data_IF_941136543571
#
_entry.id   IF_941136543571
#
_cell.length_a   1.000
_cell.length_b   1.000
_cell.length_c   1.000
_cell.angle_alpha   90.00
_cell.angle_beta   90.00
_cell.angle_gamma   90.00
#
_symmetry.space_group_name_H-M   'P 1'
#
loop_
_entity.id
_entity.type
_entity.pdbx_description
1 polymer ?
#
# COMPACT_ATOMS: atom_id res chain seq x y z
N UNK A 1 -16.72 9.25 -24.74
CA UNK A 1 -17.03 10.07 -24.31
C UNK A 1 -18.80 10.05 -24.66
N UNK A 2 -19.18 10.37 -23.59
CA UNK A 2 -21.08 10.19 -23.60
C UNK A 2 -21.64 9.57 -22.61
N UNK A 3 -20.94 9.21 -22.03
CA UNK A 3 -21.72 8.40 -20.38
C UNK A 3 -21.42 8.83 -19.12
N UNK A 4 -22.93 8.60 -18.72
CA UNK A 4 -22.85 9.34 -17.18
C UNK A 4 -22.22 8.37 -16.42
N UNK A 5 -21.51 9.58 -15.39
CA UNK A 5 -20.65 9.29 -14.46
C UNK A 5 -21.64 9.01 -12.50
N UNK A 6 -20.81 8.13 -11.91
CA UNK A 6 -21.06 8.26 -10.42
C UNK A 6 -20.15 8.48 -9.82
N UNK A 7 -20.35 9.50 -8.82
CA UNK A 7 -18.73 9.87 -7.58
C UNK A 7 -19.00 8.86 -6.35
N UNK A 8 -18.49 8.02 -6.04
CA UNK A 8 -18.83 7.71 -4.41
C UNK A 8 -17.45 8.03 -4.02
N UNK A 9 -17.55 9.08 -3.18
CA UNK A 9 -16.49 9.78 -2.23
C UNK A 9 -15.90 8.78 -1.38
N UNK A 10 -14.77 8.69 -1.15
CA UNK A 10 -13.35 8.24 0.02
C UNK A 10 -13.09 8.56 0.55
N UNK A 11 -13.57 9.16 2.13
CA UNK A 11 -13.13 9.77 3.28
C UNK A 11 -13.51 11.78 2.97
N UNK A 12 -12.28 11.77 2.93
CA UNK A 12 -11.88 12.97 3.17
C UNK A 12 -12.66 13.51 1.85
N UNK A 13 -13.04 15.03 1.51
CA UNK A 13 -13.93 15.40 0.30
C UNK A 13 -12.61 15.93 -0.42
N UNK A 14 -11.62 16.23 -0.48
CA UNK A 14 -10.53 16.23 -1.24
C UNK A 14 -9.05 16.50 -0.45
N UNK A 15 -7.77 15.85 -1.63
CA UNK A 15 -6.48 15.70 -0.99
C UNK A 15 -5.57 16.60 -0.62
N UNK A 16 -4.47 17.14 -0.84
CA UNK A 16 -3.93 18.05 -0.30
C UNK A 16 -3.61 19.22 -1.19
N UNK A 17 -4.30 18.96 -2.38
CA UNK A 17 -4.02 19.40 -3.83
C UNK A 17 -5.45 20.30 -4.16
N UNK A 18 -6.48 19.91 -3.18
CA UNK A 18 -7.57 20.35 -3.59
C UNK A 18 -8.70 19.11 -4.28
N UNK A 19 -8.00 18.15 -4.66
CA UNK A 19 -8.63 17.41 -5.92
C UNK A 19 -9.72 16.09 -5.01
N UNK A 20 -10.68 16.21 -5.85
CA UNK A 20 -11.63 15.15 -5.44
C UNK A 20 -11.07 13.81 -5.04
N UNK A 21 -11.54 12.73 -4.23
CA UNK A 21 -10.78 11.33 -3.74
C UNK A 21 -12.17 10.67 -3.98
N UNK A 22 -12.68 9.88 -4.89
CA UNK A 22 -13.81 8.80 -5.24
C UNK A 22 -13.25 8.05 -6.28
N UNK A 23 -14.39 6.87 -5.96
CA UNK A 23 -14.27 5.86 -7.02
C UNK A 23 -15.62 6.05 -8.04
N UNK A 24 -15.26 5.82 -8.99
CA UNK A 24 -15.73 6.28 -10.17
C UNK A 24 -16.44 4.96 -11.03
N UNK A 25 -17.63 5.22 -11.01
CA UNK A 25 -18.63 4.17 -11.68
C UNK A 25 -18.73 4.42 -13.17
N UNK A 26 -19.26 3.67 -14.26
CA UNK A 26 -19.55 4.10 -15.39
C UNK A 26 -21.07 4.19 -16.02
N UNK A 27 -22.59 4.67 -16.30
CA UNK A 27 -23.67 3.92 -16.16
C UNK A 27 -23.62 3.63 -17.22
N UNK A 28 -24.83 2.89 -17.88
CA UNK A 28 -25.63 2.26 -17.31
C UNK A 28 -25.40 0.60 -16.53
N UNK A 29 -23.63 0.77 -17.67
CA UNK A 29 -23.04 -0.86 -17.75
C UNK A 29 -22.54 -1.46 -17.17
N UNK A 30 -22.50 -0.97 -15.70
CA UNK A 30 -21.45 -2.12 -14.89
C UNK A 30 -22.49 -1.90 -13.39
N UNK A 31 -23.13 -3.24 -12.86
CA UNK A 31 -23.61 -3.46 -11.79
C UNK A 31 -22.72 -3.29 -10.98
N UNK A 32 -21.50 -1.99 -10.32
CA UNK A 32 -21.50 -2.29 -9.49
C UNK A 32 -19.47 -1.92 -9.18
N UNK A 33 -19.01 -2.35 -10.65
CA UNK A 33 -17.42 -2.44 -10.74
C UNK A 33 -16.91 -0.45 -10.99
N UNK A 34 -16.52 -0.41 -11.07
CA UNK A 34 -15.03 1.02 -10.46
C UNK A 34 -14.49 1.00 -11.30
N UNK A 35 -14.06 2.30 -12.30
CA UNK A 35 -13.10 2.51 -12.99
C UNK A 35 -11.97 1.97 -12.54
N UNK A 36 -11.63 2.35 -11.39
CA UNK A 36 -10.32 1.85 -10.22
C UNK A 36 -10.34 0.23 -10.41
N UNK A 37 -11.22 -0.64 -10.23
CA UNK A 37 -11.07 -2.30 -9.79
C UNK A 37 -10.68 -2.31 -11.89
N UNK A 38 -11.32 -1.79 -12.45
CA UNK A 38 -11.15 -2.59 -13.86
C UNK A 38 -9.16 -1.63 -14.64
N UNK A 39 -8.86 -0.61 -14.12
CA UNK A 39 -7.68 -0.58 -14.05
C UNK A 39 -6.46 -1.53 -13.45
N UNK A 40 -7.03 -1.60 -12.22
CA UNK A 40 -6.49 -2.65 -10.88
C UNK A 40 -6.11 -3.86 -11.90
N UNK A 41 -7.64 -4.73 -11.86
CA UNK A 41 -7.24 -5.67 -12.77
C UNK A 41 -6.72 -6.10 -14.47
N UNK A 42 -6.81 -4.97 -15.18
CA UNK A 42 -5.46 -4.82 -16.50
C UNK A 42 -4.32 -4.59 -15.13
N UNK A 43 -3.38 -4.46 -15.02
CA UNK A 43 -2.73 -4.66 -14.64
C UNK A 43 -1.75 -2.29 -14.45
N UNK A 44 -2.98 -1.55 -14.81
CA UNK A 44 -2.43 -0.51 -15.26
C UNK A 44 -2.31 0.51 -13.79
N UNK A 45 -2.44 0.04 -12.86
CA UNK A 45 -2.72 0.74 -11.46
C UNK A 45 -1.64 -0.21 -10.64
N UNK A 46 -1.78 0.68 -9.27
CA UNK A 46 -1.50 -0.28 -8.14
C UNK A 46 -2.40 0.33 -7.05
N UNK A 47 -2.81 -0.46 -6.02
CA UNK A 47 -3.90 -0.03 -4.48
C UNK A 47 -2.53 0.66 -3.91
N UNK A 48 -2.87 2.28 -3.62
CA UNK A 48 -2.14 2.85 -2.25
C UNK A 48 -2.42 2.88 -0.94
N UNK A 49 -1.59 2.44 -0.55
CA UNK A 49 -1.74 2.35 0.95
C UNK A 49 -2.93 3.04 1.62
N UNK A 50 -4.07 4.08 1.28
CA UNK A 50 -5.10 4.75 1.61
C UNK A 50 -6.24 4.90 1.53
N UNK A 51 -6.41 3.89 1.76
CA UNK A 51 -8.41 3.71 1.45
C UNK A 51 -8.90 3.52 2.91
N UNK A 52 -9.88 4.33 2.97
CA UNK A 52 -9.94 4.48 4.39
C UNK A 52 -11.21 3.52 5.08
N UNK A 53 -12.25 2.67 3.58
CA UNK A 53 -12.76 2.17 3.79
C UNK A 53 -12.64 0.65 3.56
N UNK A 54 -12.60 -0.37 4.55
CA UNK A 54 -12.09 -1.84 4.09
C UNK A 54 -12.73 -2.40 3.03
N UNK A 55 -13.95 -2.34 3.36
CA UNK A 55 -14.66 -3.45 2.00
C UNK A 55 -13.64 -3.18 0.49
N UNK A 56 -14.13 -1.76 0.45
CA UNK A 56 -13.59 -1.23 -1.14
C UNK A 56 -11.79 -1.46 -1.37
N UNK A 57 -11.18 -1.53 0.24
CA UNK A 57 -9.72 -1.76 0.19
C UNK A 57 -9.38 -2.97 -0.07
N UNK A 58 -10.45 -4.03 0.17
CA UNK A 58 -10.49 -5.27 -0.21
C UNK A 58 -10.27 -5.84 -1.55
N UNK A 59 -11.67 -5.50 -2.27
CA UNK A 59 -11.65 -5.62 -3.36
C UNK A 59 -11.23 -4.81 -4.25
N UNK A 60 -10.40 -3.59 -3.90
CA UNK A 60 -9.49 -3.29 -4.95
C UNK A 60 -8.09 -3.99 -5.28
N UNK A 61 -7.71 -4.64 -3.76
CA UNK A 61 -6.50 -5.12 -3.11
C UNK A 61 -6.85 -7.35 -4.06
N UNK A 62 -8.01 -7.68 -4.43
CA UNK A 62 -8.29 -8.38 -4.86
C UNK A 62 -7.76 -8.43 -6.65
N UNK A 63 -8.55 -7.02 -6.77
CA UNK A 63 -8.43 -7.25 -8.59
C UNK A 63 -6.72 -6.87 -8.69
N UNK A 64 -6.08 -6.19 -7.78
CA UNK A 64 -4.87 -6.23 -8.15
C UNK A 64 -3.98 -7.54 -8.19
N UNK A 65 -4.46 -8.14 -7.00
CA UNK A 65 -3.80 -9.33 -6.84
C UNK A 65 -4.07 -10.63 -7.78
N UNK A 66 -4.72 -10.45 -8.37
CA UNK A 66 -5.25 -11.22 -9.97
C UNK A 66 -3.96 -10.95 -11.10
N UNK A 67 -4.20 -9.70 -11.22
CA UNK A 67 -3.18 -8.86 -12.17
C UNK A 67 -1.80 -8.74 -12.11
N UNK A 68 -1.47 -9.27 -10.70
CA UNK A 68 -0.22 -9.13 -10.23
C UNK A 68 0.51 -10.71 -10.85
N UNK A 69 -0.91 -11.69 -10.28
CA UNK A 69 -0.20 -13.36 -10.46
C UNK A 69 -0.28 -13.66 -11.65
N UNK A 70 -1.12 -12.81 -13.15
CA UNK A 70 -0.93 -13.14 -14.45
C UNK A 70 0.20 -12.21 -15.15
N UNK A 71 1.14 -11.08 -14.18
CA UNK A 71 1.87 -10.64 -14.71
C UNK A 71 1.38 -9.47 -15.52
N UNK A 72 0.41 -8.83 -15.28
CA UNK A 72 -0.56 -8.00 -16.57
C UNK A 72 0.24 -6.51 -16.34
N UNK A 73 0.13 -5.61 -17.67
CA UNK A 73 0.49 -4.14 -17.43
C UNK A 73 1.48 -4.01 -16.92
N UNK A 74 1.47 -3.30 -15.47
CA UNK A 74 3.11 -2.89 -14.92
C UNK A 74 3.40 -4.01 -14.25
N UNK A 75 2.74 -5.33 -14.04
CA UNK A 75 3.57 -6.20 -13.19
C UNK A 75 4.30 -7.39 -14.01
N UNK A 76 4.03 -6.64 -15.76
CA UNK A 76 5.03 -7.31 -16.96
C UNK A 76 6.79 -6.67 -16.28
N UNK A 77 6.59 -5.21 -16.09
CA UNK A 77 7.96 -4.38 -15.66
C UNK A 77 8.52 -4.60 -14.78
N UNK A 78 9.80 -5.13 -14.72
CA UNK A 78 10.62 -5.45 -13.47
C UNK A 78 10.89 -3.92 -12.60
N UNK A 79 10.78 -3.03 -12.67
CA UNK A 79 10.44 -1.66 -11.75
C UNK A 79 9.71 -1.47 -11.26
N UNK A 80 8.66 -2.31 -11.48
CA UNK A 80 6.77 -2.47 -10.44
C UNK A 80 6.67 -3.49 -10.25
N UNK A 81 8.03 -4.46 -10.27
CA UNK A 81 7.64 -5.90 -9.48
C UNK A 81 7.70 -5.38 -8.16
N UNK A 82 7.24 -6.44 -7.31
CA UNK A 82 7.36 -6.30 -5.68
C UNK A 82 8.66 -6.67 -5.31
N UNK A 83 8.82 -5.64 -4.61
CA UNK A 83 10.55 -5.49 -3.62
C UNK A 83 10.29 -6.53 -2.66
N UNK A 84 11.36 -7.59 -2.01
CA UNK A 84 11.53 -7.85 -1.39
C UNK A 84 12.39 -7.60 -0.04
N UNK A 85 11.95 -7.54 1.22
CA UNK A 85 12.53 -6.94 2.49
C UNK A 85 13.79 -7.69 2.93
N UNK A 86 14.10 -8.51 2.17
CA UNK A 86 16.00 -8.94 2.15
C UNK A 86 16.71 -8.58 1.03
N UNK A 87 16.10 -7.72 0.30
CA UNK A 87 16.49 -6.93 -0.65
C UNK A 87 16.98 -5.79 -0.41
N UNK A 88 17.68 -4.58 0.44
CA UNK A 88 17.89 -3.53 0.99
C UNK A 88 18.39 -2.60 -0.26
N UNK A 89 19.38 -3.13 -1.32
CA UNK A 89 19.75 -2.31 -2.30
C UNK A 89 18.66 -2.34 -3.20
N UNK A 90 17.95 -3.48 -3.69
CA UNK A 90 16.67 -3.47 -4.43
C UNK A 90 15.51 -2.33 -3.93
N UNK A 91 15.90 -2.35 -2.60
CA UNK A 91 14.42 -1.92 -2.16
C UNK A 91 15.09 -0.37 -2.57
N UNK A 92 16.58 0.16 -2.38
CA UNK A 92 16.69 1.30 -2.42
C UNK A 92 16.90 2.29 -3.51
N UNK A 93 16.92 1.07 -4.78
CA UNK A 93 17.29 1.25 -6.17
C UNK A 93 15.64 2.50 -6.99
N UNK A 94 14.58 2.06 -5.60
CA UNK A 94 13.37 2.57 -6.16
C UNK A 94 13.01 3.86 -5.10
N UNK A 95 13.92 4.58 -4.50
CA UNK A 95 14.21 5.10 -3.62
C UNK A 95 13.21 7.11 -4.34
N UNK A 96 12.52 7.35 -3.18
CA UNK A 96 11.23 8.52 -3.53
C UNK A 96 10.00 8.15 -4.48
N UNK A 97 10.07 6.64 -4.87
CA UNK A 97 9.01 6.24 -5.78
C UNK A 97 8.07 5.85 -4.74
N UNK A 98 6.93 5.16 -5.13
CA UNK A 98 6.01 4.59 -4.34
C UNK A 98 6.83 2.50 -4.67
N UNK A 99 6.33 1.93 -3.86
CA UNK A 99 7.17 1.03 -4.02
C UNK A 99 5.53 -0.37 -2.87
N UNK A 100 6.04 -1.59 -3.47
CA UNK A 100 4.98 -2.93 -2.64
C UNK A 100 6.34 -3.42 -2.33
N UNK A 101 6.34 -3.77 -0.92
CA UNK A 101 7.80 -4.20 -0.15
C UNK A 101 6.74 -5.48 0.41
N UNK A 102 7.56 -6.83 0.25
CA UNK A 102 7.14 -8.37 0.73
C UNK A 102 8.65 -8.68 1.89
N UNK A 103 8.03 -9.15 3.12
CA UNK A 103 8.99 -9.74 3.37
C UNK A 103 8.19 -10.80 5.14
N UNK A 104 9.57 -11.06 5.96
CA UNK A 104 9.36 -11.44 7.05
C UNK A 104 9.38 -10.73 8.40
N UNK A 105 8.77 -10.26 8.98
CA UNK A 105 9.07 -9.21 9.97
C UNK A 105 9.86 -10.09 11.09
N UNK A 106 10.87 -9.46 11.08
CA UNK A 106 11.86 -10.07 12.44
C UNK A 106 11.35 -10.02 13.95
N UNK A 107 10.92 -8.43 13.63
CA UNK A 107 10.65 -7.74 14.93
C UNK A 107 10.08 -6.74 15.06
N UNK A 108 9.42 -6.20 16.10
CA UNK A 108 8.38 -5.06 16.18
C UNK A 108 8.96 -4.79 17.72
N UNK A 109 9.45 -2.67 17.53
CA UNK A 109 9.94 -2.27 18.81
C UNK A 109 9.47 -0.87 18.72
N UNK A 110 9.54 -0.40 20.00
CA UNK A 110 8.52 0.95 20.30
C UNK A 110 9.80 1.92 20.86
N UNK A 111 9.86 2.87 20.43
CA UNK A 111 10.86 4.18 20.56
C UNK A 111 10.41 5.61 20.60
N UNK A 112 10.04 6.05 21.50
CA UNK A 112 9.32 7.70 21.81
C UNK A 112 7.75 7.28 21.75
N UNK A 113 7.95 8.12 20.06
CA UNK A 113 6.38 8.15 19.58
C UNK A 113 6.07 7.29 18.27
N UNK A 114 7.12 6.14 18.40
CA UNK A 114 7.32 5.40 17.02
C UNK A 114 7.15 4.11 17.52
N UNK A 115 6.20 3.36 16.52
CA UNK A 115 6.03 2.17 16.34
C UNK A 115 7.27 1.77 14.94
N UNK A 116 8.87 0.50 15.38
CA UNK A 116 9.20 0.30 14.59
C UNK A 116 9.05 -1.65 13.84
N UNK A 117 9.07 -1.69 12.92
CA UNK A 117 8.72 -3.31 12.52
C UNK A 117 10.03 -3.09 11.53
N UNK A 118 10.58 -3.93 12.00
CA UNK A 118 12.21 -4.36 11.50
C UNK A 118 12.06 -6.20 10.38
N UNK A 119 12.87 -5.78 9.93
CA UNK A 119 12.85 -6.95 8.81
C UNK A 119 14.17 -7.60 8.39
N UNK A 120 15.11 -6.64 9.59
CA UNK A 120 16.50 -7.68 9.46
C UNK A 120 17.11 -6.83 10.97
N UNK A 121 18.12 -7.59 11.02
CA UNK A 121 18.79 -7.23 12.39
C UNK A 121 19.36 -5.82 12.83
N UNK A 122 20.05 -5.20 11.24
CA UNK A 122 20.63 -3.97 11.32
C UNK A 122 19.87 -2.79 10.76
N UNK A 123 19.33 -2.32 11.71
CA UNK A 123 18.15 -1.28 11.16
C UNK A 123 19.01 0.25 10.52
N UNK A 124 19.98 0.15 10.21
CA UNK A 124 21.36 0.96 9.66
C UNK A 124 21.27 0.59 8.26
N UNK A 125 20.76 -0.74 7.56
CA UNK A 125 21.15 -1.41 6.51
C UNK A 125 19.65 -2.05 5.94
N UNK A 126 18.97 -2.66 7.01
CA UNK A 126 18.04 -3.25 6.82
C UNK A 126 16.74 -2.66 6.70
N UNK A 127 16.07 -3.60 5.98
CA UNK A 127 14.82 -2.77 5.63
C UNK A 127 13.64 -2.42 6.86
N UNK A 128 13.07 -1.06 7.24
CA UNK A 128 12.31 -0.37 8.01
C UNK A 128 11.23 0.03 7.84
N UNK A 129 9.79 0.15 8.43
CA UNK A 129 8.43 0.32 8.43
C UNK A 129 8.38 1.02 9.92
N UNK A 130 7.79 2.30 9.69
CA UNK A 130 7.64 3.17 11.14
C UNK A 130 6.14 3.50 10.90
N UNK A 131 5.47 3.57 11.70
CA UNK A 131 4.16 3.69 12.18
C UNK A 131 4.17 4.69 13.55
N UNK A 132 3.78 6.15 13.36
CA UNK A 132 3.35 6.95 14.40
C UNK A 132 2.36 6.23 15.65
N UNK A 133 2.79 6.32 16.49
CA UNK A 133 1.91 5.82 17.45
C UNK A 133 0.59 6.05 17.59
N UNK A 134 0.54 7.76 17.48
CA UNK A 134 -1.19 8.26 17.42
C UNK A 134 -1.83 7.36 16.25
N UNK A 135 -1.35 6.55 15.14
CA UNK A 135 -1.99 5.64 14.02
C UNK A 135 -2.39 4.60 14.37
N UNK A 136 -1.45 3.54 15.83
CA UNK A 136 -2.14 3.01 15.96
C UNK A 136 -3.25 2.24 16.13
N UNK A 137 -4.50 3.07 16.40
CA UNK A 137 -6.01 2.73 16.83
C UNK A 137 -6.30 2.50 15.58
N UNK A 138 -6.08 3.28 13.99
CA UNK A 138 -6.13 2.71 12.96
C UNK A 138 -6.05 1.42 12.52
N UNK A 139 -4.92 1.05 12.23
CA UNK A 139 -4.57 -0.39 12.34
C UNK A 139 -5.60 -1.41 13.18
N UNK A 140 -5.56 -1.12 14.97
CA UNK A 140 -6.24 -2.01 15.38
C UNK A 140 -7.51 -2.26 14.81
N UNK A 141 -8.39 -0.75 14.37
CA UNK A 141 -9.39 -0.71 13.80
C UNK A 141 -10.04 -1.57 12.93
N UNK A 142 -8.59 -1.81 11.67
CA UNK A 142 -9.12 -2.73 10.72
C UNK A 142 -8.63 -4.26 10.68
N UNK A 143 -8.50 -4.15 12.11
CA UNK A 143 -8.37 -5.78 12.57
C UNK A 143 -6.13 -5.78 12.45
N UNK A 144 -5.59 -5.37 12.18
CA UNK A 144 -3.91 -5.25 12.66
C UNK A 144 -3.37 -4.35 13.70
N UNK A 145 -2.85 -5.80 14.71
CA UNK A 145 -2.36 -5.53 15.59
C UNK A 145 -0.96 -5.59 15.55
N UNK A 146 -0.07 -4.45 15.34
CA UNK A 146 1.13 -4.21 15.02
C UNK A 146 2.57 -4.95 15.87
N UNK A 147 1.77 -5.02 16.87
CA UNK A 147 3.07 -5.56 18.33
C UNK A 147 2.56 -7.33 17.77
N UNK A 148 1.66 -7.51 16.95
CA UNK A 148 1.51 -9.13 16.70
C UNK A 148 2.17 -9.39 15.31
N UNK A 149 3.29 -8.56 14.73
CA UNK A 149 3.22 -9.06 13.45
C UNK A 149 4.98 -9.29 13.36
N UNK A 150 5.41 -9.72 14.30
CA UNK A 150 6.71 -10.35 14.51
C UNK A 150 6.29 -11.94 13.87
N UNK A 151 7.82 -12.37 13.33
CA UNK A 151 7.47 -13.61 12.91
C UNK A 151 6.24 -13.52 11.79
N UNK A 152 5.56 -12.85 11.16
CA UNK A 152 4.36 -12.82 9.88
C UNK A 152 5.19 -12.33 8.94
N UNK A 153 4.49 -12.87 7.77
CA UNK A 153 5.06 -12.34 6.31
C UNK A 153 3.93 -10.97 5.78
N UNK A 154 4.76 -10.01 5.59
CA UNK A 154 3.26 -9.02 5.85
C UNK A 154 3.73 -7.96 4.27
N UNK A 155 2.67 -7.66 3.38
CA UNK A 155 3.52 -6.62 2.43
C UNK A 155 3.15 -5.09 2.44
N UNK A 156 3.90 -4.21 2.43
CA UNK A 156 4.49 -2.68 2.96
C UNK A 156 4.01 -1.93 1.81
N UNK A 157 3.35 -0.72 1.38
CA UNK A 157 2.87 0.24 0.72
C UNK A 157 3.10 0.84 1.01
N UNK A 158 3.95 2.34 0.22
CA UNK A 158 4.44 3.24 0.52
C UNK A 158 5.35 3.57 -0.38
N UNK A 159 5.96 4.96 -0.49
CA UNK A 159 7.07 5.49 -0.66
C UNK A 159 8.42 5.25 -0.07
N UNK A 160 8.99 5.00 -0.83
CA UNK A 160 10.84 4.69 -0.21
C UNK A 160 11.49 5.43 0.34
N UNK A 161 11.78 5.83 1.49
CA UNK A 161 12.96 6.63 1.92
C UNK A 161 14.16 6.32 2.12
N UNK A 162 15.47 6.55 2.82
CA UNK A 162 16.38 6.42 3.24
C UNK A 162 16.84 7.25 4.42
N UNK A 163 16.86 6.04 5.47
CA UNK A 163 17.12 6.80 6.80
C UNK A 163 18.25 5.82 7.51
N UNK A 164 19.11 5.78 7.27
CA UNK A 164 20.07 4.53 7.14
C UNK A 164 20.27 3.57 6.13
N UNK A 165 19.44 2.15 6.17
CA UNK A 165 18.61 1.47 5.30
C UNK A 165 17.35 2.05 4.57
N UNK A 166 16.96 1.22 4.10
CA UNK A 166 15.59 1.32 3.35
C UNK A 166 14.13 1.92 4.06
N UNK A 167 13.53 2.47 4.32
CA UNK A 167 12.89 3.04 5.13
C UNK A 167 11.03 3.12 4.13
N UNK A 168 10.12 2.97 4.81
CA UNK A 168 8.76 3.25 4.46
C UNK A 168 7.81 3.71 5.62
N UNK A 169 7.27 5.22 5.76
CA UNK A 169 6.22 5.60 6.91
C UNK A 169 5.05 5.26 6.14
N UNK A 170 4.43 4.31 7.18
CA UNK A 170 2.50 4.52 6.86
C UNK A 170 2.35 4.90 8.12
N UNK A 171 0.83 5.42 7.50
CA UNK A 171 -0.14 5.81 8.41
C UNK A 171 -1.14 5.35 8.82
N UNK A 172 -1.70 4.12 8.09
CA UNK A 172 -3.08 3.84 7.82
C UNK A 172 -2.80 2.30 6.60
#
# INVERSE_FOLDING_TARGET
SGHDIVLRKLGAETDRYGRLVALVAVQPDNAGETVQQTLLAQGHARVSGNIGDKACADALLTAEKAARADGLGLWADRHYLMKKAEDPEGILAVRGRFAVVEGKVLSVRESGATIYVNFGRRWSEDFTVTVLKRNERTFTAAGLELKKLAGRHVRVRGTVEERGGPWIEVAR
#
